data_IF_835773658090
#
_entry.id   IF_835773658090
#
_cell.length_a   1.000
_cell.length_b   1.000
_cell.length_c   1.000
_cell.angle_alpha   90.00
_cell.angle_beta   90.00
_cell.angle_gamma   90.00
#
_symmetry.space_group_name_H-M   'P 1'
#
loop_
_entity.id
_entity.type
_entity.pdbx_description
1 polymer ?
#
# COMPACT_ATOMS: atom_id res chain seq x y z
N UNK A 1 62.37 16.04 73.13
CA UNK A 1 62.44 15.87 74.83
C UNK A 1 62.31 14.15 74.93
N UNK A 2 62.12 13.36 74.42
CA UNK A 2 62.31 12.00 74.44
C UNK A 2 63.78 11.68 74.58
N UNK A 3 64.51 12.30 73.82
CA UNK A 3 65.99 12.09 73.49
C UNK A 3 66.98 12.09 75.24
N UNK A 4 66.50 13.24 75.93
CA UNK A 4 66.89 13.60 76.95
C UNK A 4 66.33 12.60 78.04
N UNK A 5 65.51 12.17 78.28
CA UNK A 5 64.94 11.30 79.04
C UNK A 5 65.66 9.85 78.90
N UNK A 6 66.00 9.41 78.06
CA UNK A 6 67.02 8.34 77.66
C UNK A 6 68.30 8.36 77.81
N UNK A 7 68.55 9.52 77.89
CA UNK A 7 70.64 9.72 78.47
C UNK A 7 70.18 9.86 80.15
N UNK A 8 69.26 10.27 81.04
CA UNK A 8 69.02 10.36 82.36
C UNK A 8 68.88 8.88 82.69
N UNK A 9 67.92 7.79 81.92
CA UNK A 9 67.78 6.62 82.21
C UNK A 9 68.75 5.70 82.22
N UNK A 10 69.80 6.38 81.37
CA UNK A 10 71.09 5.22 81.04
C UNK A 10 72.32 5.72 81.91
N UNK A 11 72.16 6.79 82.54
CA UNK A 11 73.13 6.90 83.58
C UNK A 11 72.68 6.48 85.32
N UNK A 12 71.30 6.81 85.07
CA UNK A 12 70.82 6.19 86.41
C UNK A 12 71.03 4.52 86.33
N UNK A 13 70.79 3.85 85.61
CA UNK A 13 71.17 2.42 85.05
C UNK A 13 72.38 2.23 85.40
N UNK A 14 73.53 3.03 85.13
CA UNK A 14 74.77 2.69 85.35
C UNK A 14 75.35 2.53 86.34
N UNK A 15 74.65 3.80 87.41
CA UNK A 15 74.80 4.41 88.57
C UNK A 15 74.42 2.90 89.47
N UNK A 16 73.23 2.58 89.21
CA UNK A 16 72.63 1.24 89.60
C UNK A 16 73.54 -0.10 89.02
N UNK A 17 74.09 -0.58 88.14
CA UNK A 17 74.46 -1.36 87.83
C UNK A 17 76.30 -1.46 89.05
N UNK A 18 76.82 -0.27 89.16
CA UNK A 18 78.28 -0.04 89.73
C UNK A 18 77.90 -0.86 91.49
N UNK A 19 77.00 -0.56 91.66
CA UNK A 19 75.85 -1.05 93.05
C UNK A 19 75.43 -2.62 93.38
N UNK A 20 74.92 -3.21 92.36
CA UNK A 20 74.98 -4.57 92.35
C UNK A 20 75.08 -4.90 90.65
N UNK A 21 75.80 -6.16 90.32
CA UNK A 21 76.02 -6.28 89.03
C UNK A 21 75.01 -7.50 88.62
N UNK A 22 74.53 -7.45 89.00
CA UNK A 22 73.08 -8.76 88.77
C UNK A 22 72.41 -8.00 87.81
N UNK A 23 72.10 -6.58 88.42
CA UNK A 23 71.12 -5.84 87.05
C UNK A 23 71.45 -5.36 85.88
N UNK A 24 72.80 -6.03 85.40
CA UNK A 24 73.49 -5.95 84.47
C UNK A 24 72.71 -6.93 83.70
N UNK A 25 72.35 -8.29 84.00
CA UNK A 25 71.76 -9.20 83.16
C UNK A 25 70.43 -8.99 83.33
N UNK A 26 70.11 -8.39 84.33
CA UNK A 26 68.34 -8.22 83.73
C UNK A 26 67.92 -6.97 82.73
N UNK A 27 68.70 -6.11 82.61
CA UNK A 27 68.91 -5.62 81.64
C UNK A 27 68.98 -5.51 80.02
N UNK A 28 69.75 -6.45 80.18
CA UNK A 28 70.23 -7.08 79.18
C UNK A 28 69.43 -8.21 78.49
N UNK A 29 68.13 -9.19 79.40
CA UNK A 29 67.61 -9.77 78.65
C UNK A 29 66.43 -8.62 78.20
N UNK A 30 66.21 -8.18 79.53
CA UNK A 30 64.52 -6.75 79.13
C UNK A 30 64.87 -6.34 77.61
N UNK A 31 65.88 -5.48 77.31
CA UNK A 31 66.10 -5.39 75.92
C UNK A 31 66.01 -5.78 75.10
N UNK A 32 66.67 -7.31 75.33
CA UNK A 32 66.82 -8.38 74.33
C UNK A 32 65.34 -8.89 74.04
N UNK A 33 64.39 -9.08 75.01
CA UNK A 33 62.83 -9.14 74.87
C UNK A 33 61.93 -8.16 74.01
N UNK A 34 62.75 -6.91 74.69
CA UNK A 34 61.76 -5.64 74.00
C UNK A 34 62.34 -4.95 72.51
N UNK A 35 63.67 -5.51 71.96
CA UNK A 35 64.14 -5.92 70.78
C UNK A 35 63.06 -6.54 69.27
N UNK A 36 63.25 -7.26 70.37
CA UNK A 36 62.83 -9.12 69.65
C UNK A 36 60.74 -8.83 69.24
N UNK A 37 60.48 -8.28 70.28
CA UNK A 37 58.86 -7.92 70.35
C UNK A 37 58.77 -6.97 69.11
N UNK A 38 59.78 -5.53 69.31
CA UNK A 38 59.80 -5.01 68.10
C UNK A 38 59.94 -5.39 66.77
N UNK A 39 60.57 -6.08 66.88
CA UNK A 39 61.01 -6.87 65.26
C UNK A 39 59.74 -7.72 64.87
N UNK A 40 59.44 -8.55 66.27
CA UNK A 40 57.90 -9.68 65.68
C UNK A 40 56.86 -8.52 65.02
N UNK A 41 56.89 -7.41 65.72
CA UNK A 41 54.87 -6.90 65.53
C UNK A 41 55.74 -5.96 64.34
N UNK A 42 57.35 -5.24 64.37
CA UNK A 42 57.22 -5.28 62.68
C UNK A 42 57.26 -5.65 61.41
N UNK A 43 57.73 -6.92 61.90
CA UNK A 43 57.59 -8.00 60.69
C UNK A 43 56.35 -8.68 60.33
N UNK A 44 55.74 -8.40 61.08
CA UNK A 44 53.86 -8.89 61.12
C UNK A 44 53.32 -7.80 60.47
N UNK A 45 53.93 -6.39 60.49
CA UNK A 45 53.27 -5.49 60.02
C UNK A 45 53.24 -5.27 58.33
N UNK A 46 54.46 -5.41 57.92
CA UNK A 46 55.25 -5.69 57.00
C UNK A 46 54.50 -6.84 56.19
N UNK A 47 54.62 -7.97 56.59
CA UNK A 47 53.51 -9.23 55.66
C UNK A 47 52.40 -8.92 55.89
N UNK A 48 51.42 -7.97 56.68
CA UNK A 48 50.30 -7.78 56.50
C UNK A 48 50.01 -6.78 55.45
N UNK A 49 50.71 -5.84 55.20
CA UNK A 49 50.73 -4.87 54.34
C UNK A 49 51.52 -5.43 53.05
N UNK A 50 52.14 -6.85 52.81
CA UNK A 50 52.09 -7.34 51.59
C UNK A 50 51.68 -7.92 50.84
N UNK A 51 50.50 -8.90 52.08
CA UNK A 51 49.34 -9.54 52.06
C UNK A 51 48.44 -8.71 51.39
N UNK A 52 47.56 -7.62 51.88
CA UNK A 52 46.82 -7.08 51.45
C UNK A 52 47.32 -6.12 49.73
N UNK A 53 48.59 -5.96 49.75
CA UNK A 53 48.86 -5.73 48.65
C UNK A 53 48.63 -6.73 47.85
N UNK A 54 48.91 -7.81 47.77
CA UNK A 54 48.96 -9.08 46.68
C UNK A 54 47.60 -8.85 46.67
N UNK A 55 46.63 -8.81 47.57
CA UNK A 55 44.88 -9.11 47.39
C UNK A 55 44.67 -8.26 46.48
N UNK A 56 44.72 -7.03 46.80
CA UNK A 56 43.80 -5.58 45.84
C UNK A 56 44.71 -6.12 44.64
N UNK A 57 45.79 -6.14 44.33
CA UNK A 57 46.54 -6.50 43.14
C UNK A 57 45.73 -7.36 42.11
N UNK A 58 45.52 -8.74 42.70
CA UNK A 58 44.24 -9.82 42.75
C UNK A 58 43.12 -9.17 42.09
N UNK A 59 42.41 -8.51 43.24
CA UNK A 59 41.23 -8.04 42.32
C UNK A 59 41.57 -7.10 41.34
N UNK A 60 42.21 -6.45 41.42
CA UNK A 60 42.47 -5.65 40.21
C UNK A 60 42.92 -6.15 38.70
N UNK A 61 43.22 -6.78 38.53
CA UNK A 61 43.77 -7.90 38.06
C UNK A 61 42.47 -9.17 37.37
N UNK A 62 41.64 -9.30 38.14
CA UNK A 62 40.47 -10.13 38.05
C UNK A 62 39.62 -9.13 37.79
N UNK A 63 39.09 -7.88 37.71
CA UNK A 63 38.29 -7.03 37.45
C UNK A 63 38.70 -6.77 36.12
N UNK A 64 39.77 -6.32 35.32
CA UNK A 64 40.10 -6.10 34.20
C UNK A 64 40.07 -7.36 33.52
N UNK A 65 40.52 -8.45 33.71
CA UNK A 65 39.71 -9.56 33.16
C UNK A 65 38.22 -10.03 32.52
N UNK A 66 37.20 -9.54 34.23
CA UNK A 66 36.08 -9.44 34.08
C UNK A 66 35.63 -8.09 33.11
N UNK A 67 35.86 -7.17 32.98
CA UNK A 67 35.77 -6.10 32.27
C UNK A 67 36.14 -6.32 30.86
N UNK A 68 37.32 -7.00 30.27
CA UNK A 68 37.55 -7.30 28.94
C UNK A 68 36.41 -8.38 28.39
N UNK A 69 36.08 -8.92 28.97
CA UNK A 69 35.37 -10.43 29.04
C UNK A 69 33.62 -9.40 28.74
N UNK A 70 33.20 -8.87 29.60
CA UNK A 70 31.89 -8.32 29.43
C UNK A 70 32.18 -7.46 28.01
N UNK A 71 33.42 -6.23 27.61
CA UNK A 71 33.03 -5.65 26.51
C UNK A 71 33.80 -6.53 25.25
N UNK A 72 34.25 -7.64 25.19
CA UNK A 72 34.07 -8.88 24.19
C UNK A 72 32.42 -9.07 24.00
N UNK A 73 32.38 -9.81 24.79
CA UNK A 73 31.02 -10.34 24.90
C UNK A 73 29.87 -8.79 24.35
N UNK A 74 29.84 -7.89 24.76
CA UNK A 74 28.91 -6.86 24.08
C UNK A 74 29.16 -6.46 22.33
N UNK A 75 30.65 -6.92 22.51
CA UNK A 75 31.03 -6.01 20.79
C UNK A 75 30.46 -7.74 19.99
N UNK A 76 30.85 -8.76 20.54
CA UNK A 76 30.16 -10.27 19.61
C UNK A 76 28.49 -10.06 19.44
N UNK A 77 28.02 -9.93 20.43
CA UNK A 77 26.42 -10.17 20.75
C UNK A 77 25.96 -9.34 20.33
N UNK A 78 25.75 -7.97 20.60
CA UNK A 78 25.29 -6.99 20.61
C UNK A 78 25.39 -6.21 19.41
N UNK A 79 26.63 -5.20 19.74
CA UNK A 79 27.20 -4.33 18.49
C UNK A 79 27.24 -4.82 16.82
N UNK A 80 27.87 -5.87 16.93
CA UNK A 80 28.01 -6.69 15.57
C UNK A 80 26.92 -6.69 14.87
N UNK A 81 25.52 -7.64 15.46
CA UNK A 81 24.46 -7.83 15.01
C UNK A 81 23.76 -6.37 14.88
N UNK A 82 23.75 -4.96 15.83
CA UNK A 82 23.21 -3.84 15.07
C UNK A 82 24.06 -3.69 13.48
N UNK A 83 24.72 -3.04 13.35
CA UNK A 83 25.91 -2.72 12.69
C UNK A 83 25.20 -3.38 11.29
N UNK A 84 24.91 -4.92 11.34
CA UNK A 84 24.80 -5.44 10.49
C UNK A 84 23.27 -5.09 10.12
N UNK A 85 22.32 -5.04 10.89
CA UNK A 85 20.53 -4.61 10.99
C UNK A 85 21.07 -3.13 10.09
N UNK A 86 21.66 -2.11 10.52
CA UNK A 86 22.00 -0.66 9.88
C UNK A 86 22.44 -1.22 8.29
N UNK A 87 23.54 -1.72 7.94
CA UNK A 87 24.10 -2.08 6.50
C UNK A 87 23.32 -2.92 5.86
N UNK A 88 21.98 -3.56 6.12
CA UNK A 88 20.73 -4.49 5.44
C UNK A 88 19.70 -2.69 5.36
N UNK A 89 20.04 -2.14 6.44
CA UNK A 89 18.95 -1.46 6.19
C UNK A 89 18.99 -0.04 5.51
N UNK A 90 20.59 0.07 5.15
CA UNK A 90 21.08 0.94 3.75
C UNK A 90 20.66 0.67 2.32
N UNK A 91 21.38 -1.45 2.77
CA UNK A 91 20.94 -1.74 1.35
C UNK A 91 19.69 -1.37 1.00
N UNK A 92 18.26 -1.82 1.71
CA UNK A 92 17.07 -1.82 1.48
C UNK A 92 16.74 -0.18 0.96
N UNK A 93 17.42 0.28 1.82
CA UNK A 93 17.04 2.11 1.25
C UNK A 93 17.85 2.39 -0.17
N UNK A 94 18.39 1.91 -0.32
CA UNK A 94 19.33 1.84 -1.96
C UNK A 94 17.85 1.02 -2.91
N UNK A 95 17.94 0.29 -2.41
CA UNK A 95 16.41 -0.32 -3.31
C UNK A 95 17.22 -2.10 -2.99
N UNK A 96 17.95 -2.47 -2.79
CA UNK A 96 17.91 -3.72 -2.80
C UNK A 96 17.50 -4.66 -1.51
N UNK A 97 16.02 -4.98 -1.89
CA UNK A 97 15.28 -5.50 -1.06
C UNK A 97 15.15 -6.75 -1.06
N UNK A 98 16.15 -7.31 -1.28
CA UNK A 98 16.66 -8.85 -1.47
C UNK A 98 17.69 -9.50 -0.02
N UNK A 99 18.23 -8.18 0.13
CA UNK A 99 19.29 -7.97 1.45
C UNK A 99 18.47 -8.41 2.91
N UNK A 100 18.98 -9.57 3.51
CA UNK A 100 18.72 -9.87 4.91
C UNK A 100 20.01 -10.10 5.61
N UNK A 101 19.51 -9.72 7.21
CA UNK A 101 20.19 -10.09 8.02
C UNK A 101 20.65 -11.32 8.22
N UNK A 102 22.21 -11.20 8.65
CA UNK A 102 22.68 -12.70 8.68
C UNK A 102 23.60 -12.53 9.76
N UNK A 103 23.45 -12.46 10.85
CA UNK A 103 24.42 -12.50 11.46
C UNK A 103 24.19 -13.25 12.70
N UNK A 104 25.61 -14.19 13.51
CA UNK A 104 25.42 -15.09 14.42
C UNK A 104 25.25 -14.70 15.63
N UNK A 105 24.05 -14.96 16.55
CA UNK A 105 24.21 -14.40 17.86
C UNK A 105 23.84 -15.39 18.62
N UNK A 106 24.44 -15.80 20.01
CA UNK A 106 23.64 -17.02 21.11
C UNK A 106 22.39 -16.16 21.78
N UNK A 107 22.60 -14.72 21.57
CA UNK A 107 21.48 -13.83 21.99
C UNK A 107 19.76 -14.26 21.54
N UNK A 108 19.05 -14.42 22.61
CA UNK A 108 17.53 -15.01 22.15
C UNK A 108 16.67 -13.99 21.68
N UNK A 109 17.03 -12.43 22.16
CA UNK A 109 16.29 -11.48 22.00
C UNK A 109 16.82 -11.21 20.51
N UNK A 110 18.38 -11.20 20.28
CA UNK A 110 19.09 -10.38 18.97
C UNK A 110 18.15 -11.57 17.90
N UNK A 111 18.18 -12.83 18.13
CA UNK A 111 17.86 -13.64 17.30
C UNK A 111 16.04 -13.44 16.70
N UNK A 112 15.17 -12.97 18.28
CA UNK A 112 14.01 -12.67 17.62
C UNK A 112 13.98 -11.03 16.46
N UNK A 113 14.66 -10.67 17.20
CA UNK A 113 14.73 -8.88 16.31
C UNK A 113 15.09 -9.27 14.99
N UNK A 114 16.04 -10.20 14.35
CA UNK A 114 16.71 -10.74 13.69
C UNK A 114 15.31 -11.13 12.37
N UNK A 115 14.89 -12.30 13.27
CA UNK A 115 13.75 -12.88 12.19
C UNK A 115 12.76 -11.69 12.18
N UNK A 116 12.09 -11.14 13.36
CA UNK A 116 11.48 -9.95 13.01
C UNK A 116 11.20 -8.67 12.04
N UNK A 117 12.57 -8.38 11.74
CA UNK A 117 13.04 -7.57 10.96
C UNK A 117 13.13 -8.33 9.55
N UNK A 118 13.52 -9.45 8.94
CA UNK A 118 13.44 -10.12 7.99
C UNK A 118 12.18 -10.07 7.23
N UNK A 119 11.39 -10.64 8.56
CA UNK A 119 9.87 -10.58 8.03
C UNK A 119 9.28 -9.23 7.73
N UNK A 120 9.55 -8.15 8.33
CA UNK A 120 9.08 -7.09 8.22
C UNK A 120 9.55 -6.79 6.72
N UNK A 121 10.86 -6.59 5.89
CA UNK A 121 11.64 -6.60 5.04
C UNK A 121 10.90 -7.78 3.55
N UNK A 122 10.06 -8.76 4.06
CA UNK A 122 9.64 -9.73 3.48
C UNK A 122 8.38 -9.20 3.45
N UNK A 123 7.15 -8.28 3.82
CA UNK A 123 6.01 -7.68 3.78
C UNK A 123 5.96 -6.81 3.06
N UNK A 124 7.42 -5.34 3.34
CA UNK A 124 7.37 -4.55 2.28
C UNK A 124 8.01 -5.04 1.02
N UNK A 125 8.21 -6.07 0.72
CA UNK A 125 8.58 -6.66 -0.87
C UNK A 125 7.25 -7.14 -1.13
N UNK A 126 6.54 -7.65 -0.24
CA UNK A 126 5.38 -8.60 -0.96
C UNK A 126 4.11 -7.31 -0.99
N UNK A 127 4.13 -6.38 -0.13
CA UNK A 127 3.22 -5.17 -0.99
C UNK A 127 4.12 -4.42 -1.85
N UNK A 128 4.84 -4.31 -2.15
CA UNK A 128 5.35 -3.80 -3.36
C UNK A 128 5.55 -4.52 -4.75
N UNK A 129 5.51 -5.87 -4.79
CA UNK A 129 5.01 -6.78 -6.29
C UNK A 129 3.17 -6.54 -6.01
N UNK A 130 2.69 -6.90 -5.04
CA UNK A 130 0.84 -6.38 -5.39
C UNK A 130 0.68 -4.92 -5.83
N UNK A 131 1.75 -3.85 -4.93
CA UNK A 131 1.34 -2.57 -5.70
C UNK A 131 1.28 -2.61 -7.60
N UNK A 132 2.76 -3.07 -7.64
CA UNK A 132 2.86 -3.26 -8.88
C UNK A 132 1.75 -4.03 -9.95
N UNK A 133 1.38 -5.33 -9.41
CA UNK A 133 0.45 -5.93 -10.30
C UNK A 133 -0.61 -4.93 -10.41
N UNK A 134 -0.95 -4.30 -9.32
CA UNK A 134 -2.32 -3.52 -9.18
C UNK A 134 -2.54 -2.33 -10.32
N UNK A 135 -1.06 -2.25 -10.11
CA UNK A 135 -0.41 -0.55 -11.32
C UNK A 135 -0.90 -1.42 -12.73
N UNK A 136 -0.09 -2.54 -13.07
CA UNK A 136 0.16 -3.58 -14.28
C UNK A 136 -1.68 -3.58 -14.86
N UNK A 137 -2.66 -4.08 -13.72
CA UNK A 137 -3.64 -4.36 -14.35
C UNK A 137 -4.78 -2.97 -14.49
N UNK A 138 -4.63 -2.00 -13.67
CA UNK A 138 -5.00 -0.76 -14.02
C UNK A 138 -4.56 -0.01 -15.46
N UNK A 139 -3.53 -0.17 -15.84
CA UNK A 139 -2.88 -0.11 -17.41
C UNK A 139 -3.60 -0.87 -18.10
N UNK A 140 -3.50 -2.13 -17.58
CA UNK A 140 -4.64 -3.33 -19.00
C UNK A 140 -5.88 -2.87 -18.98
N UNK A 141 -6.43 -2.02 -17.38
CA UNK A 141 -8.56 -1.70 -18.00
C UNK A 141 -8.36 -0.35 -18.57
N UNK A 142 -6.92 0.18 -18.48
CA UNK A 142 -7.56 1.26 -19.41
C UNK A 142 -6.76 1.16 -21.11
N UNK A 143 -5.69 0.36 -21.17
CA UNK A 143 -5.83 0.03 -22.39
C UNK A 143 -7.06 -0.52 -23.34
N UNK A 144 -8.00 -1.24 -22.22
CA UNK A 144 -9.04 -2.11 -22.67
C UNK A 144 -10.17 -0.84 -23.13
N UNK A 145 -10.01 -0.05 -22.56
CA UNK A 145 -10.81 1.27 -22.38
C UNK A 145 -10.87 2.08 -23.38
N UNK A 146 -9.97 2.80 -23.76
CA UNK A 146 -9.61 3.13 -24.68
C UNK A 146 -9.35 2.50 -26.15
N UNK A 147 -9.44 0.85 -26.45
CA UNK A 147 -9.48 0.39 -27.07
C UNK A 147 -11.06 -0.10 -27.34
N UNK A 148 -12.11 0.18 -26.29
CA UNK A 148 -13.36 0.14 -26.67
C UNK A 148 -14.22 1.35 -27.50
N UNK A 149 -13.00 2.39 -26.98
CA UNK A 149 -13.63 4.04 -27.55
C UNK A 149 -13.10 4.06 -29.45
N UNK A 150 -12.50 2.79 -29.70
CA UNK A 150 -11.36 2.85 -30.70
C UNK A 150 -12.28 1.54 -31.94
N UNK A 151 -13.66 1.41 -31.65
CA UNK A 151 -14.26 0.45 -32.44
C UNK A 151 -14.07 0.51 -34.10
N UNK A 152 -13.28 0.07 -35.09
CA UNK A 152 -12.69 0.44 -36.45
C UNK A 152 -13.99 0.50 -36.85
N UNK A 153 -15.03 -0.43 -36.45
CA UNK A 153 -15.87 -0.95 -37.31
C UNK A 153 -17.03 0.41 -37.29
N UNK A 154 -16.97 0.96 -36.18
CA UNK A 154 -17.57 1.98 -36.27
C UNK A 154 -17.82 2.88 -36.90
N UNK A 155 -16.12 3.55 -37.10
CA UNK A 155 -15.69 3.86 -38.78
C UNK A 155 -16.07 3.91 -39.69
N UNK A 156 -15.91 2.52 -40.18
CA UNK A 156 -16.25 1.82 -41.27
C UNK A 156 -17.98 1.70 -41.77
N UNK A 157 -18.78 1.64 -40.49
CA UNK A 157 -20.01 1.91 -41.03
C UNK A 157 -20.77 3.20 -40.74
N UNK A 158 -20.26 4.28 -40.45
CA UNK A 158 -20.16 5.66 -40.53
C UNK A 158 -19.48 6.04 -42.01
N UNK A 159 -18.84 5.74 -42.44
CA UNK A 159 -18.25 5.72 -43.81
C UNK A 159 -19.06 5.27 -44.54
N UNK A 160 -19.63 4.10 -44.47
CA UNK A 160 -20.44 2.96 -45.05
C UNK A 160 -22.07 4.09 -45.26
N UNK A 161 -22.18 4.59 -44.32
CA UNK A 161 -23.39 5.17 -44.23
C UNK A 161 -23.67 6.56 -44.98
N UNK A 162 -22.79 7.21 -44.82
CA UNK A 162 -22.52 8.76 -45.76
C UNK A 162 -22.20 8.81 -47.15
N UNK A 163 -21.36 7.24 -47.31
CA UNK A 163 -21.08 6.95 -48.89
C UNK A 163 -22.90 6.32 -49.84
N UNK A 164 -23.45 5.89 -48.65
CA UNK A 164 -25.18 5.34 -49.09
C UNK A 164 -26.07 6.50 -49.47
N UNK A 165 -26.10 7.95 -48.25
CA UNK A 165 -26.47 8.80 -48.49
C UNK A 165 -25.96 9.52 -49.44
N UNK A 166 -24.93 9.88 -49.62
CA UNK A 166 -24.63 10.82 -51.33
C UNK A 166 -25.00 9.84 -52.39
N UNK A 167 -24.93 8.26 -52.71
CA UNK A 167 -25.63 7.88 -53.32
C UNK A 167 -27.23 8.15 -53.64
N UNK A 168 -27.66 8.59 -52.38
CA UNK A 168 -29.36 8.47 -52.59
C UNK A 168 -29.47 10.13 -52.78
N UNK A 169 -28.59 10.88 -53.10
CA UNK A 169 -28.29 12.40 -53.29
C UNK A 169 -29.37 13.23 -51.83
N UNK A 170 -28.68 12.44 -50.93
CA UNK A 170 -29.36 13.16 -49.79
C UNK A 170 -28.45 14.17 -48.81
N UNK A 171 -28.16 14.99 -49.67
CA UNK A 171 -26.93 16.22 -49.28
C UNK A 171 -27.17 16.67 -48.35
N UNK A 172 -28.20 17.33 -47.14
CA UNK A 172 -28.73 17.90 -46.01
C UNK A 172 -28.44 16.56 -45.00
N UNK A 173 -28.88 15.62 -45.47
CA UNK A 173 -28.72 14.72 -44.66
C UNK A 173 -27.08 13.96 -44.27
N UNK A 174 -26.49 14.40 -45.21
CA UNK A 174 -24.89 13.52 -45.56
C UNK A 174 -24.01 15.11 -44.63
N UNK A 175 -24.46 16.51 -44.55
CA UNK A 175 -23.70 16.97 -43.76
C UNK A 175 -24.50 16.90 -42.07
N UNK A 176 -25.70 16.98 -42.24
CA UNK A 176 -26.09 16.37 -40.62
C UNK A 176 -25.60 15.10 -39.66
N UNK A 177 -25.36 14.17 -40.77
CA UNK A 177 -24.68 12.92 -40.19
C UNK A 177 -22.80 13.71 -39.78
N UNK A 178 -22.30 14.01 -40.92
CA UNK A 178 -20.80 14.12 -40.57
C UNK A 178 -20.43 15.01 -39.06
N UNK A 179 -21.71 16.07 -39.13
CA UNK A 179 -21.46 17.41 -38.09
C UNK A 179 -21.71 16.10 -36.72
N UNK A 180 -22.91 14.94 -36.50
CA UNK A 180 -23.21 14.95 -35.77
C UNK A 180 -21.84 13.59 -35.23
N UNK A 181 -21.62 12.85 -36.27
CA UNK A 181 -20.18 12.10 -36.79
C UNK A 181 -19.22 12.42 -35.74
N UNK A 182 -18.79 13.82 -36.21
CA UNK A 182 -17.77 14.35 -35.55
C UNK A 182 -17.79 14.83 -34.24
N UNK A 183 -18.89 15.17 -33.53
CA UNK A 183 -18.92 15.88 -32.45
C UNK A 183 -18.83 14.55 -31.60
N UNK A 184 -19.42 13.23 -31.80
CA UNK A 184 -19.40 12.03 -30.49
C UNK A 184 -17.99 11.37 -30.90
N UNK A 185 -17.33 11.63 -32.24
CA UNK A 185 -15.95 11.31 -32.32
C UNK A 185 -14.87 12.32 -31.33
N UNK A 186 -15.19 13.49 -30.89
CA UNK A 186 -14.37 14.60 -30.48
C UNK A 186 -14.75 14.31 -29.49
N UNK A 187 -15.34 13.53 -28.90
CA UNK A 187 -16.27 13.51 -27.38
C UNK A 187 -16.04 12.12 -26.59
N UNK A 188 -15.96 10.95 -27.49
CA UNK A 188 -15.08 9.51 -27.44
C UNK A 188 -13.56 9.94 -27.12
N UNK A 189 -12.51 10.77 -28.22
CA UNK A 189 -11.28 10.95 -28.20
C UNK A 189 -11.10 12.09 -26.52
N UNK A 190 -12.15 11.85 -25.93
CA UNK A 190 -11.16 13.09 -24.29
C UNK A 190 -10.70 11.52 -23.62
N UNK A 191 -9.42 11.86 -23.36
CA UNK A 191 -8.63 10.59 -22.81
C UNK A 191 -9.06 10.72 -21.53
N UNK A 192 -8.85 9.46 -20.95
CA UNK A 192 -8.63 8.87 -19.84
C UNK A 192 -9.90 8.26 -18.86
N UNK A 193 -9.08 7.68 -18.06
CA UNK A 193 -10.87 7.14 -16.94
C UNK A 193 -11.13 7.98 -16.16
N UNK A 194 -12.37 9.12 -16.66
CA UNK A 194 -12.69 10.10 -15.88
C UNK A 194 -14.08 10.17 -15.89
N UNK A 195 -14.70 10.84 -14.75
CA UNK A 195 -16.02 11.18 -14.45
C UNK A 195 -16.37 12.31 -15.52
N UNK A 196 -17.54 12.43 -15.74
CA UNK A 196 -18.14 13.40 -16.67
C UNK A 196 -19.23 13.77 -16.11
N UNK A 197 -19.93 15.48 -16.02
CA UNK A 197 -21.24 15.61 -15.63
C UNK A 197 -21.97 14.58 -16.53
N UNK A 198 -23.59 14.05 -16.24
CA UNK A 198 -24.49 13.19 -16.73
C UNK A 198 -24.97 14.05 -18.07
N UNK A 199 -24.80 15.29 -17.55
CA UNK A 199 -25.33 16.45 -18.85
C UNK A 199 -24.90 16.08 -19.94
N UNK A 200 -22.93 16.19 -20.19
CA UNK A 200 -22.37 15.42 -21.43
C UNK A 200 -22.86 14.42 -21.84
N UNK A 201 -23.21 13.38 -20.67
CA UNK A 201 -23.36 11.76 -21.47
C UNK A 201 -24.53 12.46 -22.34
N UNK A 202 -25.56 12.67 -21.47
CA UNK A 202 -26.90 13.48 -22.58
C UNK A 202 -26.66 13.83 -23.73
N UNK A 203 -26.00 14.94 -23.50
CA UNK A 203 -25.78 15.87 -24.91
C UNK A 203 -25.26 14.58 -26.04
N UNK A 204 -23.70 13.67 -25.44
CA UNK A 204 -23.51 13.06 -26.55
C UNK A 204 -24.13 12.07 -26.97
N UNK A 205 -25.49 11.57 -26.12
CA UNK A 205 -26.00 10.41 -26.37
C UNK A 205 -27.44 10.92 -27.49
N UNK A 206 -27.50 12.12 -27.20
CA UNK A 206 -28.59 12.79 -28.11
C UNK A 206 -27.88 12.90 -29.79
N UNK A 207 -26.55 13.74 -29.53
CA UNK A 207 -26.07 13.08 -30.96
C UNK A 207 -26.08 12.04 -31.67
N UNK A 208 -25.78 11.43 -30.47
CA UNK A 208 -25.46 9.51 -31.67
C UNK A 208 -27.22 9.33 -31.80
N UNK A 209 -27.97 9.45 -31.16
CA UNK A 209 -29.12 9.45 -31.37
C UNK A 209 -29.79 10.07 -32.72
N UNK A 210 -29.72 11.33 -32.67
CA UNK A 210 -29.86 11.99 -34.33
C UNK A 210 -28.97 11.66 -35.61
N UNK A 211 -27.74 10.90 -35.35
CA UNK A 211 -27.77 10.07 -36.11
C UNK A 211 -27.91 8.77 -36.56
N UNK A 212 -28.24 8.07 -35.52
CA UNK A 212 -29.49 6.95 -36.03
C UNK A 212 -30.41 7.15 -36.53
N UNK A 213 -31.27 8.30 -36.07
CA UNK A 213 -32.32 9.15 -36.98
C UNK A 213 -32.48 8.62 -38.13
N UNK A 214 -31.26 9.26 -38.86
CA UNK A 214 -31.04 9.09 -40.29
C UNK A 214 -30.63 7.89 -40.97
N UNK A 215 -30.08 7.18 -40.10
CA UNK A 215 -30.07 5.52 -40.81
C UNK A 215 -31.69 4.73 -40.26
N UNK A 216 -32.19 4.64 -39.13
CA UNK A 216 -33.08 4.07 -39.08
C UNK A 216 -34.25 4.87 -38.89
N UNK A 217 -34.76 5.38 -39.81
CA UNK A 217 -36.02 6.37 -39.85
C UNK A 217 -37.51 5.54 -39.04
N UNK A 218 -37.81 6.48 -38.35
CA UNK A 218 -39.27 5.78 -37.61
C UNK A 218 -39.40 4.47 -37.33
N UNK A 219 -38.25 3.86 -36.58
CA UNK A 219 -38.04 2.52 -36.15
C UNK A 219 -37.75 2.68 -34.87
N UNK A 220 -37.24 3.91 -34.51
CA UNK A 220 -37.33 3.79 -32.62
C UNK A 220 -37.62 5.50 -32.25
N UNK A 221 -37.94 5.22 -30.47
CA UNK A 221 -38.56 6.23 -30.52
C UNK A 221 -37.44 6.31 -28.70
N UNK A 222 -36.91 7.40 -28.41
CA UNK A 222 -36.24 7.58 -26.82
C UNK A 222 -36.33 8.52 -26.20
N UNK A 223 -36.53 8.16 -24.89
CA UNK A 223 -37.53 9.56 -24.16
C UNK A 223 -36.32 9.20 -22.54
N UNK A 224 -36.13 10.33 -22.52
CA UNK A 224 -35.29 10.36 -21.39
C UNK A 224 -36.04 11.27 -20.19
N UNK A 225 -36.05 10.58 -19.05
CA UNK A 225 -36.66 11.39 -17.77
C UNK A 225 -35.51 11.67 -16.79
N UNK A 226 -35.01 12.41 -16.79
CA UNK A 226 -33.85 13.04 -16.41
C UNK A 226 -34.39 14.28 -15.25
N UNK A 227 -34.57 14.27 -13.98
CA UNK A 227 -34.35 15.59 -12.99
C UNK A 227 -33.00 15.91 -13.14
N UNK A 228 -33.41 17.81 -13.26
CA UNK A 228 -32.53 18.74 -13.53
C UNK A 228 -31.30 18.90 -12.47
N UNK A 229 -31.60 18.43 -11.38
CA UNK A 229 -30.67 17.99 -10.33
C UNK A 229 -29.51 17.17 -10.28
N UNK A 230 -29.89 16.14 -10.97
CA UNK A 230 -28.96 15.13 -11.45
C UNK A 230 -27.93 15.08 -12.16
N UNK A 231 -28.37 16.35 -13.50
CA UNK A 231 -27.16 16.89 -14.70
C UNK A 231 -25.79 16.86 -14.24
N UNK A 232 -25.47 17.39 -13.10
CA UNK A 232 -24.16 17.77 -12.38
C UNK A 232 -23.55 16.66 -11.80
N UNK A 233 -24.12 15.36 -11.50
CA UNK A 233 -23.55 14.37 -11.29
C UNK A 233 -22.92 13.43 -11.91
N UNK A 234 -21.54 13.27 -11.15
CA UNK A 234 -20.26 12.50 -12.15
C UNK A 234 -20.50 11.02 -12.43
N UNK A 235 -20.40 10.68 -13.66
CA UNK A 235 -20.82 9.65 -14.19
C UNK A 235 -19.33 9.33 -14.73
N UNK A 236 -19.46 7.78 -15.15
CA UNK A 236 -18.09 7.62 -16.64
C UNK A 236 -18.80 8.02 -17.39
N UNK A 237 -17.49 8.49 -18.37
CA UNK A 237 -17.93 8.62 -19.77
C UNK A 237 -17.80 7.10 -20.35
N UNK A 238 -18.90 7.69 -21.53
CA UNK A 238 -19.55 6.95 -22.74
C UNK A 238 -20.00 5.97 -21.88
N UNK A 239 -20.43 5.80 -20.88
CA UNK A 239 -21.63 4.13 -20.22
C UNK A 239 -22.59 4.78 -20.73
N UNK A 240 -23.67 5.80 -21.28
CA UNK A 240 -24.78 6.08 -22.16
C UNK A 240 -24.48 5.69 -23.09
N UNK A 241 -23.48 5.81 -24.11
CA UNK A 241 -23.27 5.60 -25.48
C UNK A 241 -23.12 3.99 -25.55
N UNK A 242 -22.24 3.50 -24.47
CA UNK A 242 -22.04 2.03 -24.64
C UNK A 242 -23.48 1.40 -24.85
N UNK A 243 -24.43 1.69 -23.97
CA UNK A 243 -25.74 1.30 -24.16
C UNK A 243 -26.42 1.35 -25.02
N UNK A 244 -26.30 2.31 -25.54
CA UNK A 244 -27.29 2.77 -26.52
C UNK A 244 -26.92 2.22 -28.10
N UNK A 245 -25.13 1.83 -28.14
CA UNK A 245 -24.79 1.38 -29.04
C UNK A 245 -25.10 -0.19 -29.29
N UNK A 246 -24.96 -1.16 -28.03
CA UNK A 246 -25.51 -2.17 -27.86
C UNK A 246 -27.46 -2.47 -28.17
N UNK A 247 -27.80 -1.44 -28.09
CA UNK A 247 -29.59 -1.56 -28.56
C UNK A 247 -29.14 -1.41 -30.28
N UNK A 248 -28.55 -0.29 -30.52
CA UNK A 248 -29.12 -0.48 -32.01
C UNK A 248 -28.43 -1.51 -32.87
N UNK A 249 -26.82 -2.19 -32.57
CA UNK A 249 -26.75 -3.24 -32.96
C UNK A 249 -27.62 -4.17 -32.76
N UNK A 250 -28.26 -4.40 -31.92
CA UNK A 250 -28.54 -6.11 -31.53
C UNK A 250 -30.60 -5.91 -31.25
N UNK A 251 -31.05 -5.04 -30.97
CA UNK A 251 -31.98 -4.83 -30.33
C UNK A 251 -33.12 -3.93 -31.67
N UNK A 252 -32.33 -2.93 -32.20
CA UNK A 252 -33.37 -2.21 -33.41
C UNK A 252 -33.24 -2.61 -34.78
N UNK A 253 -34.23 -3.00 -35.28
CA UNK A 253 -34.28 -3.37 -36.37
C UNK A 253 -35.09 -2.30 -37.38
N UNK A 254 -35.41 -2.92 -38.78
CA UNK A 254 -36.18 -2.09 -39.74
C UNK A 254 -37.42 -2.07 -39.65
N UNK A 255 -37.58 -3.82 -39.07
CA UNK A 255 -38.68 -4.03 -38.73
C UNK A 255 -40.11 -4.50 -38.16
N UNK A 256 -39.51 -3.67 -37.13
CA UNK A 256 -39.84 -3.20 -35.94
C UNK A 256 -39.82 -2.17 -35.07
N UNK A 257 -40.78 -1.83 -34.48
CA UNK A 257 -40.46 -0.38 -33.88
C UNK A 257 -40.27 -0.31 -32.36
N UNK A 258 -38.98 0.41 -31.72
CA UNK A 258 -38.43 -0.13 -30.60
C UNK A 258 -38.70 1.46 -29.80
N UNK A 259 -39.29 1.49 -28.52
CA UNK A 259 -39.24 2.21 -27.43
C UNK A 259 -38.39 1.69 -26.29
N UNK A 260 -37.44 2.93 -26.12
CA UNK A 260 -36.14 2.97 -25.13
C UNK A 260 -36.54 4.03 -24.17
N UNK A 261 -36.81 4.10 -22.99
CA UNK A 261 -36.66 5.00 -21.98
C UNK A 261 -35.41 4.84 -20.97
N UNK A 262 -34.93 6.07 -20.75
CA UNK A 262 -33.80 6.44 -19.45
C UNK A 262 -34.19 7.43 -18.43
N UNK A 263 -34.33 6.61 -17.61
CA UNK A 263 -34.37 7.55 -16.40
C UNK A 263 -33.04 7.39 -15.46
N UNK A 264 -33.01 8.63 -14.39
CA UNK A 264 -31.82 8.70 -13.50
C UNK A 264 -32.86 9.10 -12.51
N UNK A 265 -32.16 8.43 -11.10
CA UNK A 265 -32.88 8.46 -10.15
C UNK A 265 -32.25 8.29 -8.85
N UNK A 266 -32.38 9.06 -7.96
CA UNK A 266 -31.69 9.05 -6.55
C UNK A 266 -31.69 7.67 -5.93
N UNK A 267 -30.72 6.76 -5.38
CA UNK A 267 -30.70 5.96 -4.59
C UNK A 267 -30.03 5.71 -3.63
N UNK A 268 -30.36 5.68 -2.62
CA UNK A 268 -30.17 5.52 -1.34
C UNK A 268 -29.16 3.70 -0.47
N UNK A 269 -28.39 3.86 -0.17
CA UNK A 269 -27.94 2.22 0.45
C UNK A 269 -27.07 2.56 1.80
N UNK A 270 -28.13 2.48 2.61
CA UNK A 270 -27.46 2.87 4.18
C UNK A 270 -26.74 4.30 4.27
N UNK A 271 -25.48 4.68 4.22
CA UNK A 271 -25.18 6.07 4.19
C UNK A 271 -24.71 6.43 2.77
N UNK A 272 -24.64 5.51 1.73
CA UNK A 272 -24.13 5.80 0.80
C UNK A 272 -25.41 6.58 -0.34
N UNK A 273 -24.89 7.46 -0.83
CA UNK A 273 -25.91 8.12 -2.55
C UNK A 273 -25.34 7.88 -3.60
N UNK A 274 -26.23 7.02 -4.47
CA UNK A 274 -25.83 6.11 -5.53
C UNK A 274 -27.15 7.38 -6.77
N UNK A 275 -26.09 7.70 -7.92
CA UNK A 275 -27.31 8.02 -9.16
C UNK A 275 -27.34 6.53 -9.74
N UNK A 276 -29.20 6.50 -9.43
CA UNK A 276 -29.60 4.84 -10.53
C UNK A 276 -29.90 5.59 -11.84
N UNK A 277 -29.21 4.80 -12.96
CA UNK A 277 -29.79 4.76 -14.38
C UNK A 277 -30.52 3.42 -14.74
N UNK A 278 -31.50 4.03 -15.20
CA UNK A 278 -32.88 2.67 -15.43
C UNK A 278 -32.61 2.77 -17.17
N UNK A 279 -32.31 2.03 -17.84
CA UNK A 279 -33.08 2.03 -19.37
C UNK A 279 -33.82 0.66 -19.53
N UNK A 280 -35.17 1.32 -20.13
CA UNK A 280 -36.04 0.40 -20.11
C UNK A 280 -36.42 0.03 -21.93
N UNK A 281 -35.91 -1.04 -22.36
CA UNK A 281 -36.22 -1.23 -23.78
C UNK A 281 -37.30 -1.93 -24.18
N UNK A 282 -38.20 -1.84 -25.27
CA UNK A 282 -39.38 -3.05 -25.04
C UNK A 282 -39.55 -3.97 -25.87
N UNK A 283 -38.03 -4.39 -26.75
CA UNK A 283 -37.67 -5.35 -27.16
C UNK A 283 -36.74 -6.50 -26.76
N UNK A 284 -36.40 -7.29 -27.14
CA UNK A 284 -35.00 -7.96 -27.31
C UNK A 284 -34.79 -8.45 -26.00
N UNK A 285 -33.99 -9.57 -25.78
CA UNK A 285 -33.93 -10.33 -24.94
C UNK A 285 -32.37 -11.13 -24.24
N UNK A 286 -31.67 -10.82 -22.93
CA UNK A 286 -30.86 -10.93 -22.83
C UNK A 286 -30.59 -12.67 -22.60
N UNK A 287 -29.25 -13.21 -23.03
CA UNK A 287 -29.02 -14.60 -23.16
C UNK A 287 -29.10 -14.82 -21.29
N UNK A 288 -29.35 -16.08 -20.75
CA UNK A 288 -29.05 -16.40 -19.44
C UNK A 288 -28.03 -16.89 -19.27
N UNK A 289 -26.65 -16.49 -20.14
CA UNK A 289 -25.27 -16.67 -20.17
C UNK A 289 -24.72 -15.17 -19.86
N UNK A 290 -25.13 -14.07 -20.04
CA UNK A 290 -25.39 -12.70 -20.01
C UNK A 290 -25.89 -12.09 -18.85
N UNK A 291 -27.16 -12.52 -18.32
CA UNK A 291 -27.83 -12.49 -17.26
C UNK A 291 -26.99 -13.06 -15.80
N UNK A 292 -26.51 -14.37 -16.17
CA UNK A 292 -25.69 -15.19 -15.06
C UNK A 292 -23.97 -14.58 -14.71
N UNK A 293 -23.39 -14.07 -16.49
CA UNK A 293 -22.20 -13.24 -15.83
C UNK A 293 -22.13 -11.53 -15.03
N UNK A 294 -23.65 -11.32 -15.93
CA UNK A 294 -23.48 -9.72 -15.13
C UNK A 294 -24.22 -9.69 -13.40
N UNK A 295 -25.08 -10.55 -13.08
CA UNK A 295 -25.76 -10.59 -11.72
C UNK A 295 -25.25 -11.79 -10.86
N UNK A 296 -24.50 -12.44 -11.15
CA UNK A 296 -24.43 -14.02 -10.41
C UNK A 296 -22.67 -14.16 -10.39
N UNK A 297 -22.05 -13.44 -11.02
CA UNK A 297 -20.21 -13.18 -11.16
C UNK A 297 -19.90 -14.68 -11.78
N UNK A 298 -20.73 -14.74 -12.74
CA UNK A 298 -20.33 -16.39 -13.33
C UNK A 298 -19.35 -15.79 -14.76
N UNK A 299 -18.29 -16.71 -14.82
CA UNK A 299 -17.56 -16.68 -16.16
C UNK A 299 -18.11 -16.98 -17.32
N UNK A 300 -18.02 -16.24 -17.92
CA UNK A 300 -18.56 -16.51 -19.66
C UNK A 300 -17.52 -17.19 -20.84
N UNK A 301 -17.80 -17.92 -21.42
CA UNK A 301 -16.93 -18.34 -22.14
C UNK A 301 -17.17 -17.24 -23.35
N UNK A 302 -15.98 -16.82 -23.88
CA UNK A 302 -16.11 -15.80 -25.09
C UNK A 302 -16.36 -16.37 -26.45
N UNK A 303 -17.94 -16.19 -26.42
CA UNK A 303 -18.13 -16.59 -28.03
C UNK A 303 -17.53 -15.20 -29.25
N UNK A 304 -17.23 -16.29 -30.25
CA UNK A 304 -16.76 -15.37 -31.90
C UNK A 304 -17.41 -14.02 -32.01
N UNK A 305 -18.81 -14.11 -31.92
CA UNK A 305 -19.79 -13.03 -32.32
C UNK A 305 -19.35 -11.48 -31.80
N UNK A 306 -18.49 -11.32 -30.59
CA UNK A 306 -18.61 -10.53 -30.03
C UNK A 306 -19.76 -9.63 -29.04
N UNK A 307 -20.65 -10.94 -29.29
CA UNK A 307 -21.97 -10.41 -28.46
C UNK A 307 -21.66 -10.48 -26.90
N UNK A 308 -22.13 -9.24 -26.06
CA UNK A 308 -21.69 -9.20 -24.62
C UNK A 308 -20.26 -8.29 -24.11
N UNK A 309 -19.48 -8.44 -25.21
CA UNK A 309 -17.91 -7.84 -25.12
C UNK A 309 -18.51 -6.23 -24.50
N UNK A 310 -19.29 -5.62 -24.94
CA UNK A 310 -19.48 -4.10 -24.48
C UNK A 310 -19.92 -3.84 -22.97
N UNK A 311 -20.69 -5.02 -22.85
CA UNK A 311 -21.69 -5.04 -21.34
C UNK A 311 -20.24 -5.61 -20.67
N UNK A 312 -19.43 -6.49 -20.30
CA UNK A 312 -18.45 -6.89 -19.98
C UNK A 312 -17.61 -6.15 -19.47
N UNK A 313 -16.94 -5.25 -20.50
CA UNK A 313 -16.48 -4.29 -20.48
C UNK A 313 -16.80 -3.01 -19.56
N UNK A 314 -18.59 -2.34 -19.38
CA UNK A 314 -18.85 -1.72 -18.82
C UNK A 314 -18.63 -2.26 -16.97
N UNK A 315 -19.06 -3.36 -17.04
CA UNK A 315 -18.92 -4.12 -15.85
C UNK A 315 -17.62 -3.62 -15.18
N UNK A 316 -16.85 -4.06 -16.18
CA UNK A 316 -15.42 -4.07 -15.57
C UNK A 316 -14.44 -2.90 -15.19
N UNK A 317 -14.97 -1.91 -16.23
CA UNK A 317 -14.67 -0.36 -15.91
C UNK A 317 -15.55 -0.17 -14.40
N UNK A 318 -16.51 0.23 -14.29
CA UNK A 318 -17.01 0.22 -13.28
C UNK A 318 -16.82 -0.22 -12.22
N UNK A 319 -16.34 -1.69 -12.13
CA UNK A 319 -15.68 -2.12 -11.15
C UNK A 319 -14.24 -1.53 -10.39
N UNK A 320 -13.68 -1.17 -11.43
CA UNK A 320 -12.51 -1.06 -11.31
C UNK A 320 -12.48 0.82 -10.67
N UNK A 321 -13.25 1.55 -11.31
CA UNK A 321 -13.54 3.11 -10.95
C UNK A 321 -14.10 3.36 -9.24
N UNK A 322 -15.31 2.52 -8.90
CA UNK A 322 -15.47 2.48 -7.91
C UNK A 322 -15.24 1.54 -6.84
N UNK A 323 -14.04 0.64 -7.40
CA UNK A 323 -13.94 -0.89 -6.35
C UNK A 323 -15.36 -1.43 -5.46
N UNK A 324 -15.97 -1.53 -5.98
CA UNK A 324 -17.49 -2.16 -6.03
C UNK A 324 -18.06 -3.39 -7.06
N UNK A 325 -18.59 -4.09 -6.54
CA UNK A 325 -19.21 -5.39 -7.22
C UNK A 325 -20.65 -5.00 -7.19
N UNK A 326 -21.69 -5.48 -8.25
CA UNK A 326 -22.94 -5.50 -8.27
C UNK A 326 -23.65 -3.95 -8.77
N UNK A 327 -22.53 -3.47 -9.44
CA UNK A 327 -23.23 -1.81 -9.90
C UNK A 327 -24.18 -1.83 -11.54
N UNK A 328 -23.99 -2.89 -11.69
CA UNK A 328 -24.42 -3.38 -13.07
C UNK A 328 -25.83 -4.58 -12.76
N UNK A 329 -26.89 -4.74 -13.13
CA UNK A 329 -28.03 -5.48 -13.32
C UNK A 329 -28.83 -5.80 -14.46
N UNK A 330 -29.03 -6.49 -15.11
CA UNK A 330 -30.00 -6.95 -16.54
C UNK A 330 -31.07 -7.62 -15.55
N UNK A 331 -32.00 -7.58 -16.31
CA UNK A 331 -33.23 -8.02 -16.73
C UNK A 331 -33.89 -8.74 -17.96
N UNK A 332 -34.47 -9.49 -18.18
CA UNK A 332 -35.81 -9.61 -19.12
C UNK A 332 -37.09 -9.33 -18.63
N UNK A 333 -38.10 -8.49 -19.07
CA UNK A 333 -39.53 -7.75 -19.05
C UNK A 333 -40.37 -8.97 -19.64
N UNK A 334 -41.28 -9.27 -19.11
CA UNK A 334 -42.16 -9.76 -19.42
C UNK A 334 -43.20 -9.31 -19.99
N UNK A 335 -43.87 -9.13 -21.31
CA UNK A 335 -44.01 -10.70 -22.27
C UNK A 335 -42.51 -10.55 -22.63
N UNK A 336 -42.32 -9.20 -23.06
CA UNK A 336 -41.14 -8.97 -23.75
C UNK A 336 -39.74 -7.83 -23.81
N UNK A 337 -39.04 -7.61 -23.57
CA UNK A 337 -38.09 -5.99 -23.45
C UNK A 337 -37.36 -7.03 -22.35
N UNK A 338 -36.08 -5.59 -22.23
CA UNK A 338 -34.73 -5.99 -21.33
C UNK A 338 -35.00 -4.58 -20.19
N UNK A 339 -34.50 -4.50 -19.11
CA UNK A 339 -33.92 -3.91 -17.93
C UNK A 339 -32.68 -3.58 -17.64
N UNK A 340 -31.52 -2.62 -18.18
CA UNK A 340 -30.75 -2.49 -17.43
C UNK A 340 -30.53 -1.46 -16.41
N UNK A 341 -29.87 -1.71 -15.20
CA UNK A 341 -29.94 -0.78 -14.11
C UNK A 341 -28.32 -0.61 -13.76
N UNK A 342 -28.29 0.45 -13.29
CA UNK A 342 -26.59 1.01 -12.97
C UNK A 342 -26.72 2.08 -11.71
N UNK A 343 -25.94 1.42 -10.77
CA UNK A 343 -25.88 2.09 -9.67
C UNK A 343 -24.18 2.67 -9.85
N UNK A 344 -24.43 4.34 -9.91
CA UNK A 344 -23.05 4.94 -9.50
C UNK A 344 -23.24 5.26 -8.39
N UNK A 345 -21.73 4.91 -7.90
CA UNK A 345 -21.73 6.01 -6.20
C UNK A 345 -20.73 7.31 -6.47
N UNK A 346 -21.39 8.21 -5.93
CA UNK A 346 -21.27 9.83 -5.85
C UNK A 346 -19.09 10.03 -5.69
N UNK A 347 -18.97 9.03 -4.94
CA UNK A 347 -17.14 9.45 -4.89
C UNK A 347 -16.25 7.96 -5.55
N UNK A 348 -15.22 8.69 -6.36
CA UNK A 348 -14.23 7.45 -7.01
C UNK A 348 -13.64 7.29 -5.88
N UNK A 349 -13.39 5.77 -5.95
CA UNK A 349 -11.92 5.55 -4.63
C UNK A 349 -10.62 5.46 -5.22
N UNK A 350 -10.56 5.60 -6.67
CA UNK A 350 -9.42 5.30 -7.08
C UNK A 350 -7.90 6.92 -7.40
N UNK A 351 -8.96 8.04 -6.48
CA UNK A 351 -8.25 9.20 -6.75
C UNK A 351 -7.44 10.07 -5.19
N UNK A 352 -7.53 9.11 -4.38
CA UNK A 352 -6.85 9.28 -2.86
C UNK A 352 -5.38 9.29 -2.70
N UNK A 353 -4.77 9.15 -3.88
CA UNK A 353 -2.87 8.91 -3.90
C UNK A 353 -2.83 10.30 -4.69
N UNK A 354 -2.96 11.21 -5.73
CA UNK A 354 -2.27 12.25 -6.03
C UNK A 354 -2.76 13.37 -5.16
N UNK A 355 -3.16 13.68 -3.97
CA UNK A 355 -3.27 14.66 -2.74
C UNK A 355 -2.64 14.92 -2.08
N UNK A 356 -1.38 13.60 -1.82
CA UNK A 356 -0.16 13.85 -0.89
C UNK A 356 0.54 14.45 -1.30
N UNK A 357 1.30 14.50 -2.66
CA UNK A 357 2.57 15.25 -3.17
C UNK A 357 2.67 16.69 -3.49
N UNK A 358 1.14 17.51 -3.09
CA UNK A 358 0.93 19.07 -3.44
C UNK A 358 1.36 19.41 -1.32
N UNK A 359 1.63 18.81 -0.64
CA UNK A 359 1.89 19.54 0.75
C UNK A 359 3.51 19.34 1.12
#
# INVERSE_FOLDING_TARGET
>A
MRFRRGLAYGEAIENLQKQDPSISIYQGSVLEDAYQMYYSVKSSEYAAYSTSGIVIFGFLVLSLLSFGTIVWYMQKEIFRPIADLFWVSRKIHSGDFRARAEYNTNSYEMEEVKQAYNDMVQTILEMRVQKYEQELRMKDVQLKYIHMQLKPHYFLNALSTINSMVYQHEEENVHAFIQAFSQNIRYMFRTGLHTVPLQDEIKNAKGYLEMQRLMYRDCFYVYMDIPEELLQYPVPQMILHTFLENIFKHVISIDSFTTVLIQALWSFSGKEVYLKLELYISQGQFSQEILDFVNKDMEITEKKDGSGIGIKNVKEVLKMMYQQDHLLYLENLEPEGTKITIWIPKTLKCTDEEKDEER
#
